data_IF_086149587294
#
_entry.id   IF_086149587294
#
_cell.length_a   1.000
_cell.length_b   1.000
_cell.length_c   1.000
_cell.angle_alpha   90.00
_cell.angle_beta   90.00
_cell.angle_gamma   90.00
#
_symmetry.space_group_name_H-M   'P 1'
#
loop_
_entity.id
_entity.type
_entity.pdbx_description
1 polymer ?
#
# COMPACT_ATOMS: atom_id res chain seq x y z
N UNK A 1 -15.12 41.09 62.50
CA UNK A 1 -14.69 39.72 62.45
C UNK A 1 -15.28 38.72 61.62
N UNK A 2 -14.84 38.15 60.02
CA UNK A 2 -13.93 38.51 59.88
C UNK A 2 -14.71 38.34 57.85
N UNK A 3 -14.16 38.73 56.90
CA UNK A 3 -14.10 38.44 55.33
C UNK A 3 -13.78 36.88 55.62
N UNK A 4 -14.45 36.22 54.44
CA UNK A 4 -13.45 35.66 53.60
C UNK A 4 -14.38 35.06 52.05
N UNK A 5 -14.18 35.64 51.11
CA UNK A 5 -14.53 35.47 50.04
C UNK A 5 -14.35 34.01 49.67
N UNK A 6 -15.32 33.46 48.94
CA UNK A 6 -15.33 32.31 48.18
C UNK A 6 -14.33 32.62 46.52
N UNK A 7 -12.98 31.60 46.85
CA UNK A 7 -12.03 31.88 45.73
C UNK A 7 -12.98 31.37 44.35
N UNK A 8 -12.54 32.81 42.97
CA UNK A 8 -12.70 31.74 41.87
C UNK A 8 -11.99 30.79 41.66
N UNK A 9 -12.27 29.64 41.25
CA UNK A 9 -11.19 28.62 40.56
C UNK A 9 -11.21 29.35 38.91
N UNK A 10 -10.02 30.03 38.52
CA UNK A 10 -10.11 30.36 36.86
C UNK A 10 -9.87 29.03 36.59
N UNK A 11 -11.00 28.90 35.22
CA UNK A 11 -10.83 27.57 34.63
C UNK A 11 -10.36 27.95 33.27
N UNK A 12 -9.21 27.40 33.57
CA UNK A 12 -8.38 27.45 32.37
C UNK A 12 -8.48 26.65 31.07
N UNK A 13 -9.31 27.62 30.39
CA UNK A 13 -10.13 26.94 29.00
C UNK A 13 -8.49 26.78 28.13
N UNK A 14 -8.10 25.79 28.18
CA UNK A 14 -7.04 25.17 27.20
C UNK A 14 -7.59 25.40 25.49
N UNK A 15 -7.89 26.04 24.88
CA UNK A 15 -7.82 26.02 23.38
C UNK A 15 -7.11 25.56 22.71
N UNK A 16 -7.37 23.88 22.92
CA UNK A 16 -6.41 22.85 21.89
C UNK A 16 -6.63 23.50 20.16
N UNK A 17 -5.63 23.97 19.93
CA UNK A 17 -6.06 24.53 18.56
C UNK A 17 -5.78 23.18 17.47
N UNK A 18 -6.75 22.36 16.88
CA UNK A 18 -6.75 21.60 15.70
C UNK A 18 -5.04 22.21 15.26
N UNK A 19 -4.05 21.88 15.55
CA UNK A 19 -2.98 21.69 14.79
C UNK A 19 -2.90 20.43 13.90
N UNK A 20 -3.74 21.71 12.53
CA UNK A 20 -3.68 20.87 11.55
C UNK A 20 -2.30 20.34 11.01
N UNK A 21 -2.10 19.17 10.91
CA UNK A 21 -0.73 18.79 10.77
C UNK A 21 -0.59 18.21 9.25
N UNK A 22 -0.18 19.52 8.33
CA UNK A 22 -0.14 19.33 6.82
C UNK A 22 0.54 17.97 6.49
N UNK A 23 -0.15 17.05 7.13
CA UNK A 23 0.19 15.66 6.43
C UNK A 23 0.81 16.15 4.86
N UNK A 24 2.30 15.75 4.77
CA UNK A 24 3.02 16.00 3.79
C UNK A 24 2.51 14.57 2.85
N UNK A 25 1.39 14.17 1.77
CA UNK A 25 1.43 12.94 1.19
C UNK A 25 2.86 12.97 0.56
N UNK A 26 4.06 11.56 0.63
CA UNK A 26 4.65 11.26 -0.27
C UNK A 26 4.01 10.88 -1.28
N UNK A 27 4.54 11.28 -2.31
CA UNK A 27 4.23 10.71 -3.69
C UNK A 27 5.27 9.82 -4.06
N UNK A 28 5.57 8.86 -3.20
CA UNK A 28 6.59 7.66 -3.98
C UNK A 28 5.45 6.34 -4.23
N UNK A 29 6.24 6.04 -5.42
CA UNK A 29 5.29 4.72 -6.40
C UNK A 29 7.00 3.70 -6.10
N UNK A 30 6.51 2.88 -5.10
CA UNK A 30 7.61 1.48 -5.68
C UNK A 30 7.08 0.52 -6.55
N UNK A 31 8.08 -0.17 -7.42
CA UNK A 31 8.08 -0.93 -8.14
C UNK A 31 8.71 -2.15 -7.86
N UNK A 32 8.35 -3.12 -7.82
CA UNK A 32 8.79 -4.43 -7.62
C UNK A 32 8.49 -5.31 -8.80
N UNK A 33 9.92 -5.75 -9.24
CA UNK A 33 9.93 -6.51 -10.39
C UNK A 33 10.11 -7.77 -10.30
N UNK A 34 9.37 -9.06 -10.17
CA UNK A 34 9.29 -10.48 -10.05
C UNK A 34 10.07 -11.52 -11.13
N UNK A 35 10.29 -10.41 -12.40
CA UNK A 35 10.61 -10.98 -14.18
C UNK A 35 9.29 -11.28 -14.52
N UNK A 36 9.99 -11.58 -15.45
CA UNK A 36 9.03 -11.93 -16.77
C UNK A 36 8.49 -10.72 -17.42
N UNK A 37 6.53 -10.55 -17.19
CA UNK A 37 6.15 -9.20 -17.12
C UNK A 37 5.33 -8.72 -16.36
N UNK A 38 5.73 -9.39 -14.38
CA UNK A 38 4.97 -9.13 -13.75
C UNK A 38 5.75 -8.22 -12.64
N UNK A 39 5.00 -7.17 -11.92
CA UNK A 39 5.34 -5.90 -11.19
C UNK A 39 4.39 -6.22 -10.30
N UNK A 40 4.85 -5.55 -9.34
CA UNK A 40 4.24 -4.79 -7.87
C UNK A 40 4.37 -3.46 -7.78
N UNK A 41 3.51 -2.72 -7.83
CA UNK A 41 3.19 -1.44 -7.82
C UNK A 41 2.80 -1.02 -6.28
N UNK A 42 3.75 -0.10 -5.34
CA UNK A 42 2.76 0.03 -4.48
C UNK A 42 2.71 1.50 -4.33
N UNK A 43 1.69 2.32 -4.15
CA UNK A 43 1.64 3.77 -4.35
C UNK A 43 1.45 3.94 -2.77
N UNK A 44 2.27 4.58 -2.00
CA UNK A 44 2.22 5.08 -0.62
C UNK A 44 1.46 4.22 0.68
N UNK A 45 1.93 2.86 0.32
CA UNK A 45 0.81 1.90 1.65
C UNK A 45 -0.27 2.06 1.39
N UNK A 46 -1.03 2.53 0.26
CA UNK A 46 -2.54 2.65 0.19
C UNK A 46 -2.84 1.93 -0.94
N UNK A 47 -2.00 1.56 -1.68
CA UNK A 47 -2.33 0.48 -2.92
C UNK A 47 -1.39 -0.74 -2.79
N UNK A 48 -1.72 -1.51 -3.25
CA UNK A 48 -0.50 -2.57 -3.90
C UNK A 48 -1.84 -2.70 -5.09
N UNK A 49 -0.79 -2.58 -6.37
CA UNK A 49 -1.42 -3.46 -7.68
C UNK A 49 -0.67 -4.48 -7.99
N UNK A 50 -0.91 -5.84 -8.29
CA UNK A 50 -0.36 -7.04 -8.77
C UNK A 50 -0.54 -7.01 -10.73
N UNK A 51 0.69 -6.69 -11.35
CA UNK A 51 0.37 -6.93 -12.67
C UNK A 51 0.82 -8.25 -13.36
N UNK A 52 0.07 -8.87 -14.07
CA UNK A 52 0.56 -10.20 -14.96
C UNK A 52 1.33 -11.10 -14.07
N UNK A 53 0.86 -11.43 -13.02
CA UNK A 53 1.20 -12.56 -12.46
C UNK A 53 0.68 -13.80 -13.04
N UNK A 54 1.92 -14.65 -13.45
CA UNK A 54 1.70 -15.77 -14.38
C UNK A 54 1.80 -17.22 -13.35
N UNK A 55 1.74 -18.09 -13.68
CA UNK A 55 2.05 -19.58 -13.10
C UNK A 55 3.67 -19.64 -12.98
N UNK A 56 3.95 -20.00 -11.72
CA UNK A 56 5.24 -19.90 -11.51
C UNK A 56 6.14 -20.76 -13.23
N UNK A 57 6.19 -21.60 -13.16
CA UNK A 57 6.67 -22.74 -14.33
C UNK A 57 5.95 -22.33 -16.10
N UNK A 58 5.01 -21.59 -16.14
CA UNK A 58 4.21 -21.18 -17.24
C UNK A 58 5.31 -20.93 -18.44
N UNK A 59 6.64 -20.16 -17.95
CA UNK A 59 7.95 -20.23 -19.23
C UNK A 59 8.10 -21.29 -19.43
N UNK A 60 8.42 -22.62 -19.07
CA UNK A 60 8.60 -23.77 -19.33
C UNK A 60 7.94 -24.51 -20.79
N UNK A 61 6.53 -23.53 -21.31
CA UNK A 61 5.81 -23.21 -22.76
C UNK A 61 6.39 -22.53 -23.19
N UNK A 62 6.54 -21.51 -22.90
CA UNK A 62 6.67 -20.05 -23.46
C UNK A 62 7.84 -19.54 -24.07
N UNK A 63 8.90 -20.45 -24.00
CA UNK A 63 10.48 -20.05 -24.20
C UNK A 63 11.44 -19.19 -24.03
N UNK A 64 11.13 -18.30 -23.21
CA UNK A 64 12.06 -17.43 -22.70
C UNK A 64 12.94 -17.74 -21.74
N UNK A 65 12.78 -18.48 -21.04
CA UNK A 65 13.50 -18.64 -19.39
C UNK A 65 13.36 -17.48 -18.44
N UNK A 66 12.20 -17.54 -18.19
CA UNK A 66 11.83 -15.90 -17.80
C UNK A 66 10.91 -16.63 -16.23
N UNK A 67 11.33 -17.11 -15.53
CA UNK A 67 10.70 -17.40 -14.25
C UNK A 67 9.89 -16.28 -13.78
N UNK A 68 8.73 -16.90 -13.16
CA UNK A 68 8.09 -15.38 -12.70
C UNK A 68 8.50 -15.89 -10.74
N UNK A 69 9.06 -15.22 -10.39
CA UNK A 69 9.66 -15.35 -8.87
C UNK A 69 8.31 -15.17 -8.21
N UNK A 70 8.34 -15.88 -6.90
CA UNK A 70 7.30 -15.13 -5.53
C UNK A 70 7.06 -13.96 -5.37
N UNK A 71 5.81 -13.67 -5.26
CA UNK A 71 5.40 -12.02 -4.66
C UNK A 71 5.75 -12.03 -3.33
N UNK A 72 6.28 -12.70 -2.37
CA UNK A 72 6.25 -12.85 -1.20
C UNK A 72 5.22 -12.29 -0.59
N UNK A 73 4.32 -13.25 -0.38
CA UNK A 73 3.10 -13.26 0.30
C UNK A 73 2.19 -11.69 -0.20
N UNK A 74 2.27 -10.85 -1.27
CA UNK A 74 1.85 -9.68 -1.34
C UNK A 74 -0.05 -10.12 -1.68
N UNK A 75 -0.55 -8.99 -0.64
CA UNK A 75 -1.64 -8.98 -0.86
C UNK A 75 -2.40 -7.73 -1.50
N UNK A 76 -2.07 -8.19 -3.01
CA UNK A 76 -2.56 -6.69 -3.96
C UNK A 76 -4.12 -6.43 -3.57
N UNK A 77 -4.13 -5.10 -3.37
CA UNK A 77 -5.69 -4.40 -3.69
C UNK A 77 -6.31 -4.57 -4.92
N UNK A 78 -5.36 -4.49 -5.93
CA UNK A 78 -5.62 -5.04 -7.01
C UNK A 78 -4.92 -5.73 -8.21
N UNK A 79 -5.44 -6.88 -9.07
CA UNK A 79 -4.79 -7.44 -9.60
C UNK A 79 -5.14 -7.66 -11.17
N UNK A 80 -4.37 -7.13 -12.41
CA UNK A 80 -4.58 -6.61 -13.60
C UNK A 80 -3.76 -7.59 -14.57
N UNK A 81 -4.73 -8.01 -14.99
CA UNK A 81 -3.48 -9.16 -16.45
C UNK A 81 -4.37 -8.17 -17.56
N UNK A 82 -3.03 -8.54 -18.36
CA UNK A 82 -2.92 -8.02 -20.19
C UNK A 82 -3.47 -8.96 -20.84
N UNK A 83 -3.63 -10.65 -20.76
CA UNK A 83 -4.29 -11.54 -21.67
C UNK A 83 -4.29 -12.78 -21.00
N UNK A 84 -4.99 -14.10 -20.91
CA UNK A 84 -5.33 -15.30 -20.76
C UNK A 84 -4.19 -16.31 -21.03
N UNK A 85 -2.37 -15.68 -21.46
CA UNK A 85 -2.03 -16.63 -21.53
C UNK A 85 -1.20 -17.32 -19.89
N UNK A 86 -0.97 -18.56 -19.97
CA UNK A 86 -1.02 -18.89 -18.38
C UNK A 86 0.68 -17.87 -17.91
N UNK A 87 1.68 -17.85 -18.25
CA UNK A 87 2.72 -16.45 -18.00
C UNK A 87 2.24 -15.48 -18.03
N UNK A 88 0.98 -14.63 -18.25
CA UNK A 88 0.16 -13.85 -18.17
C UNK A 88 -0.65 -13.77 -17.00
N UNK A 89 -1.30 -14.97 -16.47
CA UNK A 89 -2.58 -14.88 -15.62
C UNK A 89 -2.64 -16.19 -15.11
N UNK A 90 -3.08 -16.14 -13.55
CA UNK A 90 -2.87 -17.05 -12.85
C UNK A 90 -4.30 -16.99 -12.35
N UNK A 91 -5.25 -18.04 -11.91
CA UNK A 91 -6.58 -18.00 -11.12
C UNK A 91 -6.29 -18.45 -9.80
N UNK A 92 -5.23 -18.69 -9.34
CA UNK A 92 -5.01 -19.39 -8.34
C UNK A 92 -4.71 -17.51 -7.05
N UNK A 93 -4.27 -16.94 -7.31
CA UNK A 93 -4.19 -15.32 -7.02
C UNK A 93 -5.31 -14.23 -7.08
#
# INVERSE_FOLDING_TARGET
MGNSPNSLCPIFLLLVFPVSGCTSYSEEVKIHYPRHSSFIIEFNKNATILCNYGKENAYLEWVLDSPIYDANEAEPDIITYSHYHADHFDHAH
#
